data_IF_907125644968
#
_entry.id   IF_907125644968
#
_cell.length_a   1.000
_cell.length_b   1.000
_cell.length_c   1.000
_cell.angle_alpha   90.00
_cell.angle_beta   90.00
_cell.angle_gamma   90.00
#
_symmetry.space_group_name_H-M   'P 1'
#
loop_
_entity.id
_entity.type
_entity.pdbx_description
1 polymer ?
#
# COMPACT_ATOMS: atom_id res chain seq x y z
N UNK A 1 -20.55 28.60 20.48
CA UNK A 1 -19.64 28.79 19.87
C UNK A 1 -18.68 27.72 19.61
N UNK A 2 -18.56 27.56 18.32
CA UNK A 2 -17.67 25.65 18.22
C UNK A 2 -16.31 26.24 17.48
N UNK A 3 -15.23 25.54 17.87
CA UNK A 3 -13.95 25.76 17.68
C UNK A 3 -13.68 25.15 16.08
N UNK A 4 -13.40 26.30 15.51
CA UNK A 4 -12.95 26.32 14.00
C UNK A 4 -11.43 25.14 14.12
N UNK A 5 -10.78 24.66 15.12
CA UNK A 5 -9.95 23.78 14.77
C UNK A 5 -9.71 22.69 15.39
N UNK A 6 -11.14 22.05 15.63
CA UNK A 6 -11.37 20.22 15.81
C UNK A 6 -11.00 19.75 14.39
N UNK A 7 -9.71 19.50 14.29
CA UNK A 7 -9.57 18.31 13.54
C UNK A 7 -10.13 16.89 14.01
N UNK A 8 -10.64 16.11 13.01
CA UNK A 8 -11.68 15.08 13.50
C UNK A 8 -10.91 14.21 13.93
N UNK A 9 -10.97 13.51 15.24
CA UNK A 9 -10.42 12.70 15.79
C UNK A 9 -10.51 11.32 14.49
N UNK A 10 -9.75 10.61 14.96
CA UNK A 10 -9.59 9.19 13.97
C UNK A 10 -10.56 8.41 13.83
N UNK A 11 -11.63 8.39 13.50
CA UNK A 11 -12.12 6.89 13.34
C UNK A 11 -11.86 5.62 13.83
N UNK A 12 -12.14 5.30 14.78
CA UNK A 12 -11.84 4.42 15.60
C UNK A 12 -12.05 2.72 14.77
N UNK A 13 -10.38 2.72 14.96
CA UNK A 13 -10.00 1.10 14.18
C UNK A 13 -9.45 0.86 13.00
N UNK A 14 -8.96 2.00 12.34
CA UNK A 14 -7.72 1.43 11.58
C UNK A 14 -6.88 1.76 11.98
N UNK A 15 -5.60 0.85 11.72
CA UNK A 15 -4.08 0.82 12.20
C UNK A 15 -3.18 1.64 10.86
N UNK A 16 -1.89 2.01 11.42
CA UNK A 16 -1.37 2.58 9.82
C UNK A 16 0.38 1.62 10.56
N UNK A 17 0.40 0.70 9.78
CA UNK A 17 1.28 -0.38 9.92
C UNK A 17 2.27 -0.08 9.18
N UNK A 18 3.60 -0.17 9.12
CA UNK A 18 4.81 0.21 8.78
C UNK A 18 6.29 -0.82 8.37
N UNK A 19 6.19 -1.35 7.40
CA UNK A 19 7.20 -2.46 7.47
C UNK A 19 8.53 -1.99 7.61
N UNK A 20 9.44 -3.15 7.71
CA UNK A 20 11.25 -2.66 8.57
C UNK A 20 11.92 -1.93 7.24
N UNK A 21 11.27 -2.21 5.86
CA UNK A 21 12.08 -1.32 4.42
C UNK A 21 11.52 0.23 4.62
N UNK A 22 10.20 -0.24 5.07
CA UNK A 22 9.77 1.60 4.79
C UNK A 22 10.90 2.41 6.00
N UNK A 23 10.39 1.70 7.23
CA UNK A 23 10.81 2.59 7.91
C UNK A 23 12.18 2.96 7.86
N UNK A 24 13.10 2.04 7.52
CA UNK A 24 14.48 2.28 7.12
C UNK A 24 14.63 3.27 6.40
N UNK A 25 13.76 3.15 5.05
CA UNK A 25 13.80 4.57 3.96
C UNK A 25 13.65 5.88 4.84
N UNK A 26 12.24 5.87 5.64
CA UNK A 26 12.02 7.02 6.11
C UNK A 26 12.88 7.54 7.27
N UNK A 27 13.93 6.69 7.97
CA UNK A 27 14.92 7.10 8.50
C UNK A 27 15.89 8.12 7.81
N UNK A 28 16.01 7.58 6.72
CA UNK A 28 17.02 8.05 5.98
C UNK A 28 16.63 9.46 5.14
N UNK A 29 15.42 9.82 4.88
CA UNK A 29 15.28 11.70 5.07
C UNK A 29 15.36 12.36 6.16
N UNK A 30 15.67 13.63 5.31
CA UNK A 30 15.62 14.68 6.20
C UNK A 30 14.46 15.28 6.76
N UNK A 31 14.69 16.00 7.93
CA UNK A 31 13.16 15.93 8.87
C UNK A 31 12.11 16.61 7.75
N UNK A 32 12.16 17.55 6.84
CA UNK A 32 11.33 18.21 6.48
C UNK A 32 10.27 16.92 5.41
N UNK A 33 11.31 16.52 4.73
CA UNK A 33 10.80 15.40 4.47
C UNK A 33 10.42 14.61 4.94
N UNK A 34 10.61 13.77 6.14
CA UNK A 34 9.60 13.03 6.98
C UNK A 34 8.61 13.43 7.61
N UNK A 35 9.05 14.80 7.79
CA UNK A 35 7.49 14.96 8.39
C UNK A 35 6.13 15.09 7.37
N UNK A 36 6.77 15.58 6.31
CA UNK A 36 5.78 15.44 4.49
C UNK A 36 5.44 14.35 4.69
N UNK A 37 6.18 13.06 4.65
CA UNK A 37 6.12 11.50 4.66
C UNK A 37 4.97 11.81 6.15
N UNK A 38 5.01 11.69 6.92
CA UNK A 38 4.26 10.60 8.34
C UNK A 38 2.94 11.48 8.13
N UNK A 39 2.87 13.26 7.87
CA UNK A 39 1.68 13.66 7.63
C UNK A 39 0.73 13.32 6.04
N UNK A 40 0.94 12.54 5.10
CA UNK A 40 0.47 12.20 4.08
C UNK A 40 0.25 10.35 4.38
N UNK A 41 0.82 10.04 5.32
CA UNK A 41 0.73 8.54 5.64
C UNK A 41 -0.54 8.50 6.64
N UNK A 42 -0.53 9.81 7.46
CA UNK A 42 -1.88 9.52 8.19
C UNK A 42 -2.91 10.08 7.66
N UNK A 43 -2.72 11.07 6.80
CA UNK A 43 -3.89 11.31 5.97
C UNK A 43 -4.58 9.60 5.33
N UNK A 44 -3.75 8.76 4.49
CA UNK A 44 -4.21 7.62 3.94
C UNK A 44 -4.73 7.18 4.93
N UNK A 45 -4.29 6.91 6.23
CA UNK A 45 -4.98 6.67 7.23
C UNK A 45 -6.77 6.83 7.28
N UNK A 46 -6.65 8.15 8.20
CA UNK A 46 -7.90 8.81 8.27
C UNK A 46 -8.72 8.96 7.10
N UNK A 47 -8.21 8.95 5.73
CA UNK A 47 -9.55 8.80 4.52
C UNK A 47 -10.44 7.81 4.49
N UNK A 48 -8.85 6.30 4.38
CA UNK A 48 -9.04 5.18 4.26
C UNK A 48 -9.35 4.63 2.77
N UNK A 49 -10.11 3.68 2.30
CA UNK A 49 -9.67 3.38 0.76
C UNK A 49 -10.81 4.04 -0.50
N UNK A 50 -11.50 4.68 0.67
CA UNK A 50 -12.20 5.48 -0.61
C UNK A 50 -11.68 7.08 -0.20
N UNK A 51 -10.24 6.95 -0.58
CA UNK A 51 -9.29 8.12 -1.09
C UNK A 51 -9.73 7.84 -2.99
N UNK A 52 -10.33 8.73 -3.38
CA UNK A 52 -10.35 8.68 -4.49
C UNK A 52 -9.07 9.61 -5.25
N UNK A 53 -9.17 9.66 -7.08
CA UNK A 53 -8.18 10.55 -7.39
C UNK A 53 -8.29 12.06 -7.01
N UNK A 54 -7.42 12.56 -6.98
CA UNK A 54 -6.41 12.83 -7.61
C UNK A 54 -5.04 12.44 -6.99
N UNK A 55 -5.38 11.55 -5.63
CA UNK A 55 -3.95 11.89 -5.15
C UNK A 55 -3.31 10.26 -4.81
N UNK A 56 -4.39 8.95 -5.27
CA UNK A 56 -4.34 7.34 -4.96
C UNK A 56 -4.66 7.18 -6.45
N UNK A 57 -2.99 6.33 -7.24
CA UNK A 57 -3.34 6.03 -8.04
C UNK A 57 -3.27 4.36 -7.56
N UNK A 58 -4.05 3.16 -8.49
CA UNK A 58 -4.12 2.20 -8.25
C UNK A 58 -3.15 1.10 -9.41
N UNK A 59 -2.05 0.56 -8.96
CA UNK A 59 -0.65 0.53 -9.43
C UNK A 59 -1.55 -1.01 -10.38
N UNK A 60 -2.09 -0.46 -11.67
CA UNK A 60 -2.34 -1.89 -12.38
C UNK A 60 -1.17 -2.92 -13.16
N UNK A 61 -1.17 -4.01 -13.05
CA UNK A 61 -0.03 -4.54 -13.34
C UNK A 61 0.28 -5.46 -11.46
N UNK A 62 0.02 -5.23 -10.80
CA UNK A 62 0.35 -5.72 -9.59
C UNK A 62 -0.48 -6.97 -9.44
N UNK A 63 -0.05 -8.40 -9.26
CA UNK A 63 -0.52 -9.47 -9.11
C UNK A 63 -1.85 -9.73 -8.04
N UNK A 64 -1.63 -8.58 -6.82
CA UNK A 64 -2.34 -9.07 -6.08
C UNK A 64 -3.34 -7.84 -5.93
N UNK A 65 -3.65 -6.61 -7.32
CA UNK A 65 -4.46 -5.69 -7.04
C UNK A 65 -4.73 -4.62 -6.17
N UNK A 66 -4.29 -4.59 -4.94
CA UNK A 66 -4.32 -4.16 -3.86
C UNK A 66 -3.14 -3.03 -3.50
N UNK A 67 -2.60 -2.98 -4.42
CA UNK A 67 -1.42 -1.78 -4.33
C UNK A 67 -1.65 -0.52 -4.83
N UNK A 68 -1.05 0.25 -3.96
CA UNK A 68 -1.48 1.79 -4.40
C UNK A 68 -0.46 2.47 -4.07
N UNK A 69 -0.48 3.73 -4.82
CA UNK A 69 0.59 4.49 -4.55
C UNK A 69 0.05 6.22 -3.80
N UNK A 70 0.82 6.72 -3.11
CA UNK A 70 0.71 7.94 -2.44
C UNK A 70 1.81 8.71 -2.94
N UNK A 71 1.43 10.41 -3.17
CA UNK A 71 2.26 11.35 -3.70
C UNK A 71 2.46 12.23 -2.77
N UNK A 72 3.28 12.01 -2.07
CA UNK A 72 3.68 13.29 -1.12
C UNK A 72 4.45 14.68 -1.46
N UNK A 73 5.10 14.63 -2.83
CA UNK A 73 5.56 15.76 -3.06
C UNK A 73 5.80 15.65 -4.84
N UNK A 74 6.67 16.28 -5.55
CA UNK A 74 6.74 15.77 -7.32
C UNK A 74 8.36 14.97 -6.87
N UNK A 75 9.07 14.61 -5.48
CA UNK A 75 9.88 13.44 -5.95
C UNK A 75 9.33 12.29 -4.95
N UNK A 76 8.94 12.46 -3.75
CA UNK A 76 8.97 11.34 -2.96
C UNK A 76 7.48 10.67 -3.28
N UNK A 77 7.14 9.03 -3.21
CA UNK A 77 5.95 8.04 -3.16
C UNK A 77 6.21 7.45 -2.73
N UNK A 78 4.81 6.94 -1.93
CA UNK A 78 4.94 5.64 -1.42
C UNK A 78 3.76 4.51 -1.63
N UNK A 79 4.77 3.41 -1.62
CA UNK A 79 4.04 2.33 -2.02
C UNK A 79 3.04 1.70 -0.60
N UNK A 80 1.61 1.22 -0.93
CA UNK A 80 0.85 1.10 0.54
C UNK A 80 -0.67 0.28 0.15
N UNK A 81 -0.81 -0.52 1.42
CA UNK A 81 -2.01 -1.38 0.69
C UNK A 81 -3.04 -1.28 1.59
N UNK A 82 -4.16 -1.54 1.60
CA UNK A 82 -5.34 -1.99 2.54
C UNK A 82 -5.12 -3.52 2.82
N UNK A 83 -4.96 -3.80 4.24
CA UNK A 83 -4.80 -5.64 4.47
C UNK A 83 -6.10 -6.09 4.71
N UNK A 84 -6.51 -7.02 4.58
CA UNK A 84 -7.67 -7.84 5.07
C UNK A 84 -8.32 -7.08 6.54
N UNK A 85 -7.75 -6.60 6.95
CA UNK A 85 -8.05 -6.16 8.45
C UNK A 85 -8.46 -4.58 8.55
N UNK A 86 -8.39 -4.22 6.78
CA UNK A 86 -8.64 -2.60 6.52
C UNK A 86 -7.48 -1.64 7.12
N UNK A 87 -6.62 -2.30 7.92
CA UNK A 87 -5.50 -1.16 7.94
C UNK A 87 -4.70 -0.86 6.75
N UNK A 88 -4.03 0.24 7.22
CA UNK A 88 -3.06 1.42 6.19
C UNK A 88 -1.79 0.21 6.26
N UNK A 89 -1.09 -0.25 5.56
CA UNK A 89 0.09 -0.73 5.37
C UNK A 89 0.90 -0.76 4.70
N UNK A 90 2.18 0.49 5.18
CA UNK A 90 3.17 0.88 4.01
C UNK A 90 3.87 0.22 3.61
N UNK A 91 4.76 -0.38 2.66
CA UNK A 91 5.31 -1.23 2.63
C UNK A 91 7.06 -0.31 1.95
N UNK A 92 7.01 0.36 0.77
CA UNK A 92 8.10 0.76 0.96
C UNK A 92 7.97 2.24 0.35
N UNK A 93 8.95 2.90 0.00
CA UNK A 93 9.11 4.45 -0.13
C UNK A 93 10.29 5.15 -1.49
N UNK A 94 9.98 5.78 -2.03
CA UNK A 94 11.56 6.07 -2.82
C UNK A 94 11.04 7.72 -3.23
N UNK A 95 11.94 7.94 -3.89
CA UNK A 95 12.27 9.50 -4.28
C UNK A 95 12.49 9.24 -5.77
N UNK A 96 11.46 10.27 -6.68
CA UNK A 96 11.33 10.33 -8.47
C UNK A 96 12.94 10.80 -8.58
N UNK A 97 14.00 11.06 -8.11
CA UNK A 97 15.22 11.80 -8.55
C UNK A 97 15.80 10.51 -9.49
N UNK A 98 15.66 10.85 -11.28
CA UNK A 98 16.28 10.52 -12.23
C UNK A 98 16.15 8.97 -12.06
N UNK A 99 15.91 7.94 -11.31
CA UNK A 99 15.87 6.85 -11.13
C UNK A 99 14.37 6.15 -11.18
N UNK A 100 13.60 6.51 -11.51
CA UNK A 100 12.42 6.52 -10.78
C UNK A 100 11.80 5.16 -12.07
N UNK A 101 12.03 5.05 -13.00
CA UNK A 101 11.46 4.15 -14.03
C UNK A 101 12.38 2.95 -13.86
N UNK A 102 14.03 2.65 -13.31
CA UNK A 102 14.39 1.82 -12.79
C UNK A 102 14.40 1.08 -11.86
N UNK A 103 13.65 1.80 -10.95
CA UNK A 103 13.50 1.78 -9.05
C UNK A 103 11.86 1.40 -8.85
N UNK A 104 11.10 1.72 -9.84
CA UNK A 104 9.52 1.58 -9.95
C UNK A 104 9.37 -0.35 -9.66
N UNK A 105 9.60 -0.58 -11.15
CA UNK A 105 9.71 -2.21 -11.38
C UNK A 105 9.67 -3.01 -9.80
N UNK A 106 11.36 -3.17 -9.79
CA UNK A 106 11.72 -4.14 -8.38
C UNK A 106 11.22 -3.63 -6.95
N UNK A 107 10.69 -1.93 -7.11
CA UNK A 107 9.79 -1.81 -6.06
C UNK A 107 8.56 -2.64 -5.87
N UNK A 108 7.56 -2.15 -7.12
CA UNK A 108 6.60 -3.03 -7.14
C UNK A 108 6.48 -4.61 -6.39
N UNK A 109 7.65 -5.11 -7.14
CA UNK A 109 7.39 -7.06 -6.89
C UNK A 109 8.21 -6.71 -5.38
N UNK A 110 9.07 -5.63 -4.31
CA UNK A 110 9.46 -5.86 -3.45
C UNK A 110 7.91 -5.36 -2.69
N UNK A 111 7.34 -4.90 -2.49
CA UNK A 111 5.88 -4.37 -2.04
C UNK A 111 4.77 -5.66 -2.11
N UNK A 112 4.52 -5.70 -3.37
CA UNK A 112 4.08 -7.26 -3.67
C UNK A 112 4.29 -8.57 -2.32
N UNK A 113 5.41 -8.86 -2.25
CA UNK A 113 6.00 -9.64 -1.64
C UNK A 113 5.59 -9.66 -0.06
N UNK A 114 5.84 -8.35 0.76
CA UNK A 114 5.95 -7.63 1.76
C UNK A 114 4.10 -7.25 1.84
N UNK A 115 3.39 -7.38 1.26
CA UNK A 115 1.78 -7.14 1.36
C UNK A 115 1.20 -8.76 1.57
N UNK A 116 2.06 -9.63 1.05
CA UNK A 116 1.80 -10.66 1.30
C UNK A 116 2.26 -11.63 2.40
N UNK A 117 3.60 -11.43 2.99
CA UNK A 117 4.25 -11.65 4.17
C UNK A 117 3.41 -11.01 5.29
N UNK A 118 2.82 -9.70 4.97
CA UNK A 118 1.96 -9.16 6.18
C UNK A 118 0.88 -9.97 6.63
N UNK A 119 0.12 -10.13 5.37
CA UNK A 119 -1.54 -11.18 5.04
C UNK A 119 -1.46 -12.70 6.13
N UNK A 120 -0.05 -13.44 5.50
CA UNK A 120 -0.09 -14.51 5.68
C UNK A 120 0.60 -14.29 7.70
N UNK A 121 1.12 -13.16 7.95
CA UNK A 121 1.54 -13.21 9.79
C UNK A 121 0.10 -12.75 10.51
N UNK A 122 -0.98 -12.25 9.99
CA UNK A 122 -1.89 -12.13 10.55
C UNK A 122 -3.18 -13.19 9.98
N UNK A 123 -2.52 -14.41 9.90
CA UNK A 123 -3.55 -15.21 9.83
C UNK A 123 -4.47 -15.66 8.83
N UNK A 124 -4.05 -14.93 7.66
CA UNK A 124 -5.28 -14.47 6.68
C UNK A 124 -4.44 -14.98 5.24
N UNK A 125 -4.51 -16.11 4.27
CA UNK A 125 -4.05 -16.19 2.92
C UNK A 125 -4.73 -15.27 2.64
N UNK A 126 -3.68 -14.92 1.76
CA UNK A 126 -3.49 -14.19 0.46
C UNK A 126 -4.69 -14.59 -0.22
N UNK A 127 -5.74 -13.73 -0.46
CA UNK A 127 -6.65 -13.59 -1.54
C UNK A 127 -6.29 -13.14 -2.89
N UNK A 128 -5.35 -14.42 -3.02
CA UNK A 128 -5.04 -13.79 -4.24
C UNK A 128 -4.05 -15.21 -5.04
N UNK A 129 -4.31 -16.60 -4.30
CA UNK A 129 -3.44 -17.72 -5.06
C UNK A 129 -4.69 -18.98 -5.24
N UNK A 130 -5.95 -18.69 -4.90
CA UNK A 130 -6.91 -20.26 -5.12
C UNK A 130 -7.99 -20.05 -6.18
N UNK A 131 -7.53 -19.05 -7.41
CA UNK A 131 -8.41 -19.55 -8.74
C UNK A 131 -7.57 -19.47 -10.13
N UNK A 132 -6.60 -20.05 -10.11
CA UNK A 132 -5.88 -20.54 -11.32
C UNK A 132 -5.67 -22.43 -11.22
N UNK A 133 -6.07 -23.38 -10.65
CA UNK A 133 -5.81 -24.45 -10.35
C UNK A 133 -7.12 -25.48 -9.70
N UNK A 134 -8.28 -25.97 -11.00
CA UNK A 134 -9.26 -26.80 -11.03
C UNK A 134 -10.69 -26.64 -11.81
N UNK A 135 -10.05 -25.71 -13.12
CA UNK A 135 -10.84 -26.65 -14.46
C UNK A 135 -9.77 -26.99 -15.43
N UNK A 136 -9.23 -28.07 -15.47
CA UNK A 136 -9.50 -28.78 -16.33
C UNK A 136 -10.69 -30.34 -16.20
N UNK A 137 -11.57 -29.69 -16.71
CA UNK A 137 -12.82 -30.66 -16.42
C UNK A 137 -12.14 -31.92 -17.47
N UNK A 138 -12.25 -32.93 -16.78
CA UNK A 138 -12.69 -33.84 -16.79
C UNK A 138 -13.38 -34.75 -18.34
N UNK A 139 -13.60 -34.39 -19.12
CA UNK A 139 -14.37 -35.51 -19.91
C UNK A 139 -14.13 -36.99 -20.42
N UNK A 140 -15.20 -37.39 -19.78
CA UNK A 140 -15.03 -38.96 -20.10
C UNK A 140 -15.24 -38.78 -21.52
N UNK A 141 -14.54 -39.99 -22.23
CA UNK A 141 -15.18 -41.11 -23.73
C UNK A 141 -16.32 -40.86 -24.29
N UNK A 142 -15.48 -40.34 -25.86
CA UNK A 142 -16.15 -41.58 -26.84
C UNK A 142 -15.50 -41.22 -28.11
N UNK A 143 -14.44 -42.70 -28.56
CA UNK A 143 -15.03 -43.35 -29.59
C UNK A 143 -13.90 -44.77 -29.46
#
# INVERSE_FOLDING_TARGET
MADPTSRPALPPGRRLLKTAEFEQWQRGLDPERRASVQAAIERVADVGPTLGRPRVDTIHGSRVGKLKEARVDRGVRVLFAFDSNRNAVMLVGGDKGGKWNRWYPPMVRLAERLLLDHERSIGKEPRCLSQQETRTTSRPISR
#
